data_IF_261937751573
#
_entry.id   IF_261937751573
#
_cell.length_a   1.000
_cell.length_b   1.000
_cell.length_c   1.000
_cell.angle_alpha   90.00
_cell.angle_beta   90.00
_cell.angle_gamma   90.00
#
_symmetry.space_group_name_H-M   'P 1'
#
loop_
_entity.id
_entity.type
_entity.pdbx_description
1 polymer ?
#
# COMPACT_ATOMS: atom_id res chain seq x y z
N UNK A 1 54.76 0.80 25.33
CA UNK A 1 54.86 0.19 24.33
C UNK A 1 54.87 -0.90 24.07
N UNK A 2 53.91 -1.62 23.25
CA UNK A 2 52.49 -1.15 22.15
C UNK A 2 51.95 -2.20 21.60
N UNK A 3 51.13 -2.51 21.92
CA UNK A 3 49.93 -3.95 21.19
C UNK A 3 48.27 -3.75 21.54
N UNK A 4 48.14 -2.34 21.68
CA UNK A 4 46.69 -1.75 21.18
C UNK A 4 46.62 -2.18 19.15
N UNK A 5 46.00 -3.28 18.97
CA UNK A 5 45.44 -3.85 17.90
C UNK A 5 43.90 -3.48 18.14
N UNK A 6 43.04 -2.78 17.10
CA UNK A 6 41.59 -2.48 17.22
C UNK A 6 41.36 -4.13 17.57
N UNK A 7 40.53 -4.49 18.33
CA UNK A 7 39.40 -5.50 19.11
C UNK A 7 38.33 -4.93 18.56
N UNK A 8 37.56 -5.43 17.61
CA UNK A 8 36.27 -5.78 17.07
C UNK A 8 35.36 -5.50 18.17
N UNK A 9 34.62 -4.79 18.17
CA UNK A 9 33.63 -4.79 19.10
C UNK A 9 32.68 -5.91 19.44
N UNK A 10 33.03 -7.04 17.87
CA UNK A 10 32.50 -8.12 18.24
C UNK A 10 32.11 -9.59 18.83
N UNK A 11 32.57 -8.94 20.73
CA UNK A 11 32.59 -9.88 21.31
C UNK A 11 31.48 -10.66 22.18
N UNK A 12 30.52 -11.18 21.28
CA UNK A 12 29.23 -12.09 21.64
C UNK A 12 29.41 -13.39 21.32
N UNK A 13 28.78 -14.62 21.80
CA UNK A 13 28.80 -15.86 22.07
C UNK A 13 28.42 -15.84 20.43
N UNK A 14 28.83 -16.92 20.06
CA UNK A 14 28.05 -16.99 18.41
C UNK A 14 26.43 -17.40 18.55
N UNK A 15 26.34 -18.01 19.50
CA UNK A 15 24.85 -18.46 19.77
C UNK A 15 23.72 -17.33 19.76
N UNK A 16 24.69 -16.21 20.44
CA UNK A 16 23.54 -15.11 20.57
C UNK A 16 23.66 -14.03 19.70
N UNK A 17 24.71 -14.26 18.51
CA UNK A 17 24.47 -13.88 17.30
C UNK A 17 23.46 -14.43 16.46
N UNK A 18 23.12 -15.98 16.69
CA UNK A 18 22.84 -16.56 15.46
C UNK A 18 20.84 -16.24 15.91
N UNK A 19 21.31 -16.24 17.30
CA UNK A 19 19.60 -15.93 17.99
C UNK A 19 19.10 -14.36 17.77
N UNK A 20 19.95 -13.30 17.53
CA UNK A 20 20.14 -12.03 17.83
C UNK A 20 18.97 -11.98 15.92
N UNK A 21 20.56 -12.20 14.95
CA UNK A 21 19.62 -12.54 14.11
C UNK A 21 19.04 -13.08 13.16
N UNK A 22 18.01 -14.41 14.10
CA UNK A 22 17.25 -14.74 13.86
C UNK A 22 15.64 -13.91 14.02
N UNK A 23 15.88 -13.36 15.55
CA UNK A 23 14.76 -12.53 15.91
C UNK A 23 14.85 -11.28 15.09
N UNK A 24 15.86 -10.78 14.62
CA UNK A 24 16.16 -9.55 13.54
C UNK A 24 15.63 -9.86 12.30
N UNK A 25 15.50 -11.45 11.50
CA UNK A 25 15.00 -11.95 10.32
C UNK A 25 13.78 -11.89 10.81
N UNK A 26 12.63 -12.09 11.89
CA UNK A 26 11.70 -12.66 11.95
C UNK A 26 10.98 -11.11 12.08
N UNK A 27 11.80 -10.02 12.41
CA UNK A 27 10.92 -8.33 13.03
C UNK A 27 11.50 -7.83 11.25
N UNK A 28 12.21 -8.14 10.74
CA UNK A 28 12.40 -7.84 9.41
C UNK A 28 11.20 -8.45 8.48
N UNK A 29 11.00 -9.52 8.68
CA UNK A 29 9.95 -10.50 7.96
C UNK A 29 8.39 -9.97 7.88
N UNK A 30 8.31 -9.54 9.61
CA UNK A 30 6.65 -8.69 9.55
C UNK A 30 7.16 -7.41 8.61
N UNK A 31 8.00 -6.46 8.99
CA UNK A 31 8.04 -5.43 8.40
C UNK A 31 7.69 -5.11 7.22
N UNK A 32 8.52 -6.20 6.36
CA UNK A 32 8.14 -6.02 5.16
C UNK A 32 7.14 -6.48 4.85
N UNK A 33 6.29 -7.27 5.04
CA UNK A 33 5.08 -7.87 4.84
C UNK A 33 4.02 -6.39 5.63
N UNK A 34 3.99 -5.77 6.26
CA UNK A 34 3.33 -4.55 6.79
C UNK A 34 3.36 -3.38 5.64
N UNK A 35 4.53 -3.09 5.00
CA UNK A 35 4.97 -2.22 4.24
C UNK A 35 4.47 -2.58 2.55
N UNK A 36 4.71 -4.24 2.40
CA UNK A 36 3.95 -4.49 1.44
C UNK A 36 2.23 -4.09 1.48
N UNK A 37 1.50 -4.64 2.59
CA UNK A 37 0.47 -4.07 2.59
C UNK A 37 -0.39 -2.71 2.26
N UNK A 38 0.55 -1.44 3.20
CA UNK A 38 0.35 -0.35 2.73
C UNK A 38 0.31 0.23 1.64
N UNK A 39 1.55 -0.24 0.64
CA UNK A 39 1.73 -0.47 -0.93
C UNK A 39 0.85 -0.50 -1.44
N UNK A 40 0.27 -1.88 -1.27
CA UNK A 40 -0.93 -2.91 -1.79
C UNK A 40 -2.11 -2.07 -1.64
N UNK A 41 -2.49 -1.22 -0.43
CA UNK A 41 -3.30 -0.44 -0.38
C UNK A 41 -3.28 0.84 -1.32
N UNK A 42 -1.94 1.35 -1.05
CA UNK A 42 -2.28 2.74 -1.81
C UNK A 42 -2.69 2.67 -3.20
N UNK A 43 -2.00 1.62 -3.72
CA UNK A 43 -2.12 1.14 -5.49
C UNK A 43 -3.21 0.52 -5.49
N UNK A 44 -4.13 0.12 -5.01
CA UNK A 44 -5.76 -0.19 -5.26
C UNK A 44 -6.66 1.47 -5.04
N UNK A 45 -6.40 2.34 -4.24
CA UNK A 45 -6.95 3.33 -3.97
C UNK A 45 -6.79 4.50 -5.33
N UNK A 46 -5.09 4.33 -5.91
CA UNK A 46 -5.04 5.08 -7.07
C UNK A 46 -5.75 4.60 -8.36
N UNK A 47 -5.78 3.43 -8.32
CA UNK A 47 -6.24 2.42 -9.67
C UNK A 47 -8.01 2.94 -9.55
N UNK A 48 -8.51 2.96 -8.11
CA UNK A 48 -9.76 3.16 -8.11
C UNK A 48 -10.30 4.99 -8.30
N UNK A 49 -9.20 5.47 -7.84
CA UNK A 49 -9.60 7.22 -8.40
C UNK A 49 -9.41 7.50 -9.78
N UNK A 50 -8.48 6.79 -10.97
CA UNK A 50 -8.13 6.56 -12.14
C UNK A 50 -8.80 6.21 -12.69
N UNK A 51 -10.08 4.81 -12.35
CA UNK A 51 -11.17 4.43 -13.27
C UNK A 51 -12.50 5.48 -12.79
N UNK A 52 -12.28 5.78 -11.78
CA UNK A 52 -13.49 6.89 -11.51
C UNK A 52 -13.37 8.39 -12.26
N UNK A 53 -12.38 8.79 -12.19
CA UNK A 53 -11.85 9.89 -13.68
C UNK A 53 -12.47 9.54 -14.85
N UNK A 54 -11.75 8.37 -15.25
CA UNK A 54 -12.19 7.91 -16.41
C UNK A 54 -13.44 7.46 -16.66
N UNK A 55 -14.34 7.45 -16.19
CA UNK A 55 -15.83 7.28 -16.07
C UNK A 55 -16.06 8.60 -15.54
N UNK A 56 -16.18 9.62 -15.08
CA UNK A 56 -16.75 10.96 -14.74
C UNK A 56 -16.21 11.67 -16.12
N UNK A 57 -14.95 11.93 -17.08
CA UNK A 57 -14.56 12.37 -18.42
C UNK A 57 -15.97 11.62 -19.63
N UNK A 58 -16.73 10.68 -19.17
CA UNK A 58 -17.90 10.41 -19.95
C UNK A 58 -19.10 10.70 -19.67
N UNK A 59 -19.32 11.54 -18.45
CA UNK A 59 -20.30 12.27 -17.92
C UNK A 59 -20.93 13.25 -19.01
N UNK A 60 -21.71 13.57 -19.82
CA UNK A 60 -22.36 14.49 -19.91
C UNK A 60 -23.31 15.44 -18.69
N UNK A 61 -22.63 16.29 -18.16
CA UNK A 61 -23.36 17.62 -17.41
C UNK A 61 -24.02 18.54 -18.59
N UNK A 62 -25.26 18.89 -17.87
CA UNK A 62 -26.09 20.45 -18.46
C UNK A 62 -26.47 21.39 -18.13
N UNK A 63 -26.27 22.55 -18.61
CA UNK A 63 -27.13 23.30 -17.87
C UNK A 63 -26.12 24.52 -17.31
N UNK A 64 -26.60 25.18 -15.84
CA UNK A 64 -25.63 26.37 -15.53
C UNK A 64 -24.31 25.73 -14.58
N UNK A 65 -23.52 26.05 -14.49
CA UNK A 65 -22.35 25.82 -13.77
C UNK A 65 -22.52 24.54 -12.76
N UNK A 66 -23.57 25.62 -11.46
CA UNK A 66 -23.86 24.90 -10.33
C UNK A 66 -24.43 23.44 -10.59
N UNK A 67 -25.62 23.50 -11.74
CA UNK A 67 -26.55 22.38 -11.79
C UNK A 67 -25.07 21.55 -12.54
N UNK A 68 -24.65 21.58 -13.20
CA UNK A 68 -23.37 20.53 -13.66
C UNK A 68 -22.50 20.50 -12.31
N UNK A 69 -22.00 20.92 -11.49
CA UNK A 69 -21.52 20.27 -9.94
C UNK A 69 -21.84 19.81 -9.33
N UNK A 70 -23.59 20.01 -8.91
CA UNK A 70 -24.20 18.40 -8.95
C UNK A 70 -24.58 17.24 -9.47
N UNK A 71 -24.98 17.59 -10.83
CA UNK A 71 -24.64 16.35 -11.38
C UNK A 71 -23.12 15.79 -11.56
N UNK A 72 -22.33 15.94 -11.58
CA UNK A 72 -20.86 15.60 -11.61
C UNK A 72 -20.60 14.86 -9.89
N UNK A 73 -21.31 16.00 -8.73
CA UNK A 73 -21.05 15.60 -7.49
C UNK A 73 -22.16 13.77 -7.14
N UNK A 74 -23.36 14.29 -7.90
CA UNK A 74 -24.39 12.82 -7.37
C UNK A 74 -23.21 11.77 -8.65
N UNK A 75 -22.89 11.99 -9.92
CA UNK A 75 -22.43 10.79 -10.51
C UNK A 75 -21.01 10.15 -9.31
N UNK A 76 -20.47 10.87 -9.00
CA UNK A 76 -19.28 10.82 -8.10
C UNK A 76 -19.27 9.91 -6.71
N UNK A 77 -20.72 10.41 -6.07
CA UNK A 77 -21.63 9.35 -5.27
C UNK A 77 -21.71 7.51 -5.58
N UNK A 78 -21.84 7.60 -6.83
CA UNK A 78 -22.28 6.11 -7.53
C UNK A 78 -20.60 5.58 -7.98
N UNK A 79 -19.91 6.47 -8.54
CA UNK A 79 -18.65 6.15 -9.63
C UNK A 79 -17.59 5.77 -8.47
N UNK A 80 -17.06 6.46 -7.64
CA UNK A 80 -16.22 5.89 -6.74
C UNK A 80 -16.32 4.96 -5.54
N UNK A 81 -17.41 4.74 -5.24
CA UNK A 81 -18.10 3.53 -4.12
C UNK A 81 -17.70 2.10 -5.24
N UNK A 82 -18.42 2.48 -6.48
CA UNK A 82 -18.14 1.55 -7.13
C UNK A 82 -16.78 0.39 -7.63
N UNK A 83 -16.07 1.66 -8.54
CA UNK A 83 -14.32 1.41 -8.39
C UNK A 83 -13.67 1.02 -7.20
N UNK A 84 -14.31 1.39 -6.32
CA UNK A 84 -13.59 1.12 -4.67
C UNK A 84 -13.69 -0.44 -4.25
N UNK A 85 -14.86 -0.89 -4.66
CA UNK A 85 -15.14 -2.62 -4.76
C UNK A 85 -15.04 -3.17 -5.58
N UNK A 86 -15.02 -2.91 -6.70
CA UNK A 86 -14.52 -3.35 -7.85
C UNK A 86 -12.64 -3.65 -7.58
N UNK A 87 -12.18 -3.48 -7.37
CA UNK A 87 -10.64 -3.11 -7.12
C UNK A 87 -10.61 -3.92 -6.33
N UNK A 88 -10.99 -3.83 -5.02
CA UNK A 88 -10.91 -4.56 -3.62
C UNK A 88 -11.40 -5.88 -4.33
N UNK A 89 -12.14 -6.46 -4.90
CA UNK A 89 -12.65 -7.01 -5.17
C UNK A 89 -11.64 -8.21 -5.98
N UNK A 90 -11.12 -8.00 -6.92
CA UNK A 90 -9.68 -7.98 -7.63
C UNK A 90 -8.64 -8.19 -7.32
N UNK A 91 -8.60 -7.32 -5.83
CA UNK A 91 -7.23 -8.05 -4.71
C UNK A 91 -7.77 -8.71 -4.36
N UNK A 92 -8.95 -9.15 -3.62
CA UNK A 92 -9.33 -10.49 -2.81
C UNK A 92 -9.45 -11.42 -3.45
N UNK A 93 -9.91 -11.51 -4.79
CA UNK A 93 -9.10 -12.71 -5.58
C UNK A 93 -7.90 -13.13 -6.16
N UNK A 94 -6.85 -12.19 -6.24
CA UNK A 94 -5.74 -12.04 -6.24
C UNK A 94 -4.78 -12.71 -5.15
N UNK A 95 -5.32 -12.01 -3.66
CA UNK A 95 -5.04 -12.97 -2.89
C UNK A 95 -5.16 -14.13 -2.41
N UNK A 96 -6.60 -15.01 -2.91
CA UNK A 96 -6.72 -16.15 -2.43
C UNK A 96 -5.93 -17.71 -3.45
N UNK A 97 -5.84 -17.11 -4.73
CA UNK A 97 -4.76 -17.84 -5.44
C UNK A 97 -3.13 -17.63 -5.57
N UNK A 98 -2.65 -16.95 -4.89
CA UNK A 98 -1.07 -16.19 -4.30
C UNK A 98 -0.56 -17.66 -2.67
#
# INVERSE_FOLDING_TARGET
MEGSGPGFPFGGDPEDLMRSLREFAEQQAETVQEAQREQFATLTLNTAVELTAAALQQVSAQGGPDEQAIALRDAMRVLFPEAVALVSAARQGFMREG
#
